data_IF_839648602283
#
_entry.id   IF_839648602283
#
_cell.length_a   1.000
_cell.length_b   1.000
_cell.length_c   1.000
_cell.angle_alpha   90.00
_cell.angle_beta   90.00
_cell.angle_gamma   90.00
#
_symmetry.space_group_name_H-M   'P 1'
#
loop_
_entity.id
_entity.type
_entity.pdbx_description
1 polymer ?
#
# COMPACT_ATOMS: atom_id res chain seq x y z
N UNK A 1 17.74 3.87 -4.11
CA UNK A 1 17.06 2.73 -4.71
C UNK A 1 16.61 3.09 -6.02
N UNK A 2 16.57 2.83 -7.12
CA UNK A 2 16.17 3.22 -8.51
C UNK A 2 15.02 2.56 -8.59
N UNK A 3 14.26 3.82 -8.54
CA UNK A 3 12.45 3.29 -9.17
C UNK A 3 12.29 4.17 -10.11
N UNK A 4 11.33 3.11 -10.56
CA UNK A 4 10.60 3.22 -11.90
C UNK A 4 9.76 4.55 -12.27
N UNK A 5 9.64 5.60 -12.75
CA UNK A 5 8.75 6.32 -12.81
C UNK A 5 8.56 6.75 -14.64
N UNK A 6 6.84 6.59 -14.50
CA UNK A 6 6.73 7.01 -15.93
C UNK A 6 5.81 8.57 -15.90
N UNK A 7 6.95 8.98 -17.08
CA UNK A 7 6.51 10.47 -16.94
C UNK A 7 5.57 10.99 -18.58
N UNK A 8 4.83 11.76 -17.93
CA UNK A 8 3.79 12.43 -18.98
C UNK A 8 3.66 13.90 -19.03
N UNK A 9 3.98 14.30 -20.05
CA UNK A 9 3.67 16.21 -20.36
C UNK A 9 2.39 16.65 -20.22
N UNK A 10 2.01 17.36 -18.77
CA UNK A 10 0.62 17.98 -18.61
C UNK A 10 0.51 19.46 -18.94
N UNK A 11 1.10 20.42 -19.98
CA UNK A 11 1.34 21.40 -20.32
C UNK A 11 2.40 21.79 -20.23
N UNK A 12 2.50 23.56 -19.87
CA UNK A 12 3.95 24.01 -19.83
C UNK A 12 4.60 24.98 -18.81
N UNK A 13 5.76 24.51 -18.28
CA UNK A 13 6.24 23.38 -18.12
C UNK A 13 5.57 22.66 -17.08
N UNK A 14 4.78 21.44 -17.50
CA UNK A 14 4.21 20.55 -15.93
C UNK A 14 4.44 19.28 -16.83
N UNK A 15 4.95 18.53 -15.41
CA UNK A 15 5.14 16.92 -15.63
C UNK A 15 4.46 16.44 -14.55
N UNK A 16 3.77 14.78 -15.25
CA UNK A 16 3.00 13.76 -14.21
C UNK A 16 3.85 12.91 -14.06
N UNK A 17 4.28 12.44 -12.57
CA UNK A 17 5.04 11.09 -12.73
C UNK A 17 4.14 9.91 -12.28
N UNK A 18 3.50 9.03 -12.21
CA UNK A 18 3.21 7.73 -11.90
C UNK A 18 4.28 6.64 -11.84
N UNK A 19 3.96 5.89 -10.29
CA UNK A 19 5.05 5.08 -10.18
C UNK A 19 4.52 3.49 -10.18
N UNK A 20 4.81 2.87 -10.81
CA UNK A 20 4.07 1.07 -10.41
C UNK A 20 4.41 0.56 -9.68
N UNK A 21 5.45 0.88 -9.04
CA UNK A 21 5.64 0.31 -7.58
C UNK A 21 4.86 0.52 -6.40
N UNK A 22 4.24 1.70 -6.38
CA UNK A 22 3.75 2.78 -5.48
C UNK A 22 2.54 3.15 -6.42
N UNK A 23 1.47 2.18 -6.49
CA UNK A 23 0.25 2.51 -7.81
C UNK A 23 -0.60 3.68 -6.39
N UNK A 24 -0.28 3.98 -5.61
CA UNK A 24 -1.38 4.58 -4.51
C UNK A 24 -0.54 5.90 -5.14
N UNK A 25 0.46 6.42 -5.68
CA UNK A 25 1.52 7.69 -5.47
C UNK A 25 1.43 8.21 -6.86
N UNK A 26 0.98 9.82 -7.08
CA UNK A 26 1.01 9.89 -8.47
C UNK A 26 1.74 12.02 -7.85
N UNK A 27 2.90 11.93 -8.52
CA UNK A 27 3.54 13.33 -8.50
C UNK A 27 3.22 13.90 -9.78
N UNK A 28 3.34 15.39 -9.42
CA UNK A 28 3.82 16.62 -10.15
C UNK A 28 4.68 17.30 -9.92
N UNK A 29 5.48 17.84 -11.17
CA UNK A 29 6.64 19.27 -11.49
C UNK A 29 6.43 19.54 -12.25
N UNK A 30 7.16 20.92 -12.10
CA UNK A 30 7.51 21.83 -13.56
C UNK A 30 9.21 21.14 -13.59
N UNK A 31 9.66 20.38 -13.26
CA UNK A 31 11.24 20.02 -13.74
C UNK A 31 11.01 18.52 -12.97
N UNK A 32 11.98 17.52 -14.04
CA UNK A 32 12.17 16.04 -13.21
C UNK A 32 12.75 16.12 -12.01
N UNK A 33 13.57 17.38 -11.48
CA UNK A 33 14.13 17.63 -9.98
C UNK A 33 13.08 17.53 -9.07
N UNK A 34 11.83 18.40 -9.50
CA UNK A 34 10.79 18.18 -8.44
C UNK A 34 9.59 17.22 -8.61
N UNK A 35 9.67 16.49 -9.87
CA UNK A 35 9.29 14.90 -9.50
C UNK A 35 10.25 14.28 -8.92
N UNK A 36 11.10 14.12 -8.72
CA UNK A 36 11.98 13.37 -7.95
C UNK A 36 12.02 13.59 -6.11
N UNK A 37 11.88 14.73 -5.91
CA UNK A 37 11.46 15.48 -4.94
C UNK A 37 10.16 14.96 -4.04
N UNK A 38 8.99 15.32 -4.83
CA UNK A 38 7.87 14.82 -4.70
C UNK A 38 7.85 13.42 -4.21
N UNK A 39 8.30 12.61 -5.51
CA UNK A 39 7.80 11.26 -5.08
C UNK A 39 9.06 10.67 -3.96
N UNK A 40 9.91 11.19 -3.70
CA UNK A 40 10.23 10.65 -2.49
C UNK A 40 9.79 10.96 -1.25
N UNK A 41 9.08 12.80 -1.31
CA UNK A 41 8.38 13.03 0.03
C UNK A 41 6.98 11.82 0.00
N UNK A 42 6.56 11.74 -1.31
CA UNK A 42 5.41 10.67 -0.71
C UNK A 42 5.46 9.76 -0.47
N UNK A 43 6.53 8.58 -1.13
CA UNK A 43 7.04 7.38 -0.32
C UNK A 43 7.28 7.25 0.91
N UNK A 44 7.94 8.40 1.43
CA UNK A 44 8.35 8.70 2.86
C UNK A 44 6.58 8.72 3.91
N UNK A 45 5.73 9.56 3.21
CA UNK A 45 4.62 9.77 4.01
C UNK A 45 3.84 8.75 3.77
N UNK A 46 3.74 7.56 3.03
CA UNK A 46 2.92 6.54 2.84
C UNK A 46 3.48 5.19 3.77
N UNK A 47 5.25 5.25 3.13
CA UNK A 47 5.34 3.82 4.04
C UNK A 47 6.42 4.52 5.38
N UNK A 48 7.14 5.41 5.79
CA UNK A 48 7.82 5.81 6.73
C UNK A 48 6.82 5.13 8.11
N UNK A 49 7.63 4.36 8.94
CA UNK A 49 6.78 3.91 10.30
C UNK A 49 5.06 3.45 9.78
N UNK A 50 4.99 2.75 8.98
CA UNK A 50 3.95 2.23 8.49
C UNK A 50 3.99 0.70 8.55
N UNK A 51 2.88 -0.14 9.00
CA UNK A 51 3.04 -1.40 8.52
C UNK A 51 3.01 -1.95 7.28
N UNK A 52 3.39 -1.33 6.14
CA UNK A 52 3.48 -1.48 4.95
C UNK A 52 5.00 -1.62 4.90
N UNK A 53 5.28 -3.03 3.92
CA UNK A 53 6.69 -3.73 3.14
C UNK A 53 6.56 -2.46 2.42
N UNK A 54 7.96 -1.62 2.19
CA UNK A 54 8.34 -1.00 0.56
C UNK A 54 8.43 -2.24 -0.34
N UNK A 55 8.35 -1.98 -1.44
CA UNK A 55 8.31 -2.85 -2.52
C UNK A 55 9.66 -2.42 -3.32
N UNK A 56 10.23 -4.25 -3.24
CA UNK A 56 11.34 -3.66 -3.69
C UNK A 56 11.30 -3.06 -5.89
N UNK A 57 12.47 -2.02 -6.33
CA UNK A 57 11.90 -1.43 -7.50
C UNK A 57 11.65 -2.71 -8.68
N UNK A 58 10.84 -2.59 -9.63
CA UNK A 58 10.66 -3.06 -10.89
C UNK A 58 11.60 -2.35 -12.08
N UNK A 59 13.03 -3.43 -12.44
CA UNK A 59 13.84 -3.28 -12.98
C UNK A 59 13.76 -3.52 -14.77
N UNK A 60 12.65 -4.72 -14.77
CA UNK A 60 12.36 -5.10 -15.86
C UNK A 60 11.75 -4.48 -16.81
N UNK A 61 12.30 -3.76 -18.09
CA UNK A 61 11.27 -2.59 -18.62
C UNK A 61 10.11 -3.58 -19.55
N UNK A 62 10.23 -5.04 -19.73
CA UNK A 62 9.35 -5.60 -21.08
C UNK A 62 8.00 -5.89 -19.51
N UNK A 63 7.99 -5.76 -18.18
CA UNK A 63 7.14 -5.61 -17.12
C UNK A 63 6.41 -4.02 -17.23
N UNK A 64 7.39 -3.67 -16.76
CA UNK A 64 7.14 -2.03 -17.12
C UNK A 64 5.74 -1.48 -18.19
N UNK A 65 6.40 -2.32 -20.05
CA UNK A 65 6.02 -1.56 -20.74
C UNK A 65 4.01 -2.03 -20.95
N UNK A 66 4.06 -3.43 -20.10
CA UNK A 66 2.98 -4.25 -20.36
C UNK A 66 1.87 -3.42 -19.10
N UNK A 67 2.38 -2.65 -18.21
CA UNK A 67 2.02 -1.77 -17.13
C UNK A 67 0.44 -0.77 -17.58
N UNK A 68 -0.25 -1.06 -16.98
CA UNK A 68 -1.56 0.07 -17.31
C UNK A 68 -1.19 1.49 -16.88
N UNK A 69 0.62 1.38 -16.48
CA UNK A 69 1.05 3.05 -16.38
C UNK A 69 1.67 3.47 -17.48
N UNK A 70 1.52 2.22 -18.69
CA UNK A 70 2.57 2.82 -19.75
C UNK A 70 1.47 3.55 -20.58
N UNK A 71 0.92 4.84 -20.80
CA UNK A 71 -0.11 4.81 -21.88
C UNK A 71 0.70 5.05 -23.09
N UNK A 72 1.77 5.08 -23.08
CA UNK A 72 2.56 5.08 -24.77
C UNK A 72 2.53 6.98 -25.23
N UNK A 73 2.68 7.45 -23.86
CA UNK A 73 2.41 9.04 -24.59
C UNK A 73 3.73 9.91 -23.50
N UNK A 74 4.46 9.16 -22.98
CA UNK A 74 5.13 9.47 -22.23
C UNK A 74 6.71 8.68 -22.53
N UNK A 75 7.54 9.22 -21.14
CA UNK A 75 8.94 8.14 -21.13
C UNK A 75 9.41 7.83 -19.64
N UNK A 76 9.92 6.89 -19.55
CA UNK A 76 10.78 5.65 -18.30
C UNK A 76 12.00 6.99 -18.24
N UNK A 77 11.71 6.83 -16.25
CA UNK A 77 12.95 7.31 -15.81
C UNK A 77 13.26 6.54 -14.77
N UNK A 78 14.30 6.38 -14.53
CA UNK A 78 14.77 5.63 -13.09
C UNK A 78 15.18 6.68 -12.20
N UNK A 79 14.67 6.67 -11.35
CA UNK A 79 14.75 8.04 -10.02
C UNK A 79 15.63 6.91 -8.66
N UNK A 80 16.70 7.38 -8.16
CA UNK A 80 17.04 7.04 -7.20
C UNK A 80 16.58 7.83 -5.60
N UNK A 81 15.60 7.06 -5.53
CA UNK A 81 14.88 7.23 -3.59
C UNK A 81 15.46 6.58 -2.98
N UNK A 82 16.22 7.53 -2.17
CA UNK A 82 16.59 7.36 -0.87
C UNK A 82 15.84 6.88 -0.06
N UNK A 83 15.86 5.63 0.35
CA UNK A 83 14.94 5.07 1.54
C UNK A 83 15.86 4.75 2.91
N UNK A 84 17.13 5.10 2.95
CA UNK A 84 17.94 4.74 4.16
C UNK A 84 17.58 5.70 5.49
N UNK A 85 16.83 6.65 5.73
CA UNK A 85 16.21 6.82 6.65
C UNK A 85 14.99 6.08 6.93
N UNK A 86 14.00 5.59 6.24
CA UNK A 86 13.01 4.71 6.55
C UNK A 86 12.80 3.63 7.85
N UNK A 87 12.42 3.62 8.79
CA UNK A 87 12.16 2.95 9.67
C UNK A 87 10.80 1.92 9.52
N UNK A 88 11.00 1.09 8.99
CA UNK A 88 10.03 0.20 9.02
C UNK A 88 9.59 -0.21 10.02
N UNK A 89 8.23 -0.88 10.60
CA UNK A 89 7.83 -0.98 11.73
C UNK A 89 7.39 -2.48 10.98
N UNK A 90 7.79 -2.91 10.08
CA UNK A 90 6.78 -4.22 9.36
C UNK A 90 8.10 -5.23 9.55
N UNK A 91 7.64 -6.75 9.94
CA UNK A 91 8.64 -7.92 9.56
C UNK A 91 7.96 -8.64 8.75
N UNK A 92 8.85 -9.07 7.71
CA UNK A 92 8.99 -10.10 6.29
C UNK A 92 8.16 -11.65 7.37
N UNK A 93 7.30 -12.00 6.94
CA UNK A 93 6.97 -13.47 7.79
C UNK A 93 6.85 -14.52 6.36
N UNK A 94 7.62 -15.57 6.86
CA UNK A 94 7.14 -16.70 5.59
C UNK A 94 6.11 -17.31 6.02
N UNK A 95 4.62 -18.14 5.15
CA UNK A 95 3.56 -18.63 5.84
C UNK A 95 3.24 -19.66 4.80
N UNK A 96 2.60 -20.48 5.15
CA UNK A 96 2.23 -21.91 4.50
C UNK A 96 0.86 -22.07 4.39
N UNK A 97 0.03 -21.70 3.61
CA UNK A 97 -1.74 -21.80 3.13
C UNK A 97 -1.91 -22.51 2.33
N UNK A 98 -3.60 -22.90 2.99
CA UNK A 98 -4.14 -23.28 1.74
C UNK A 98 -4.26 -22.93 0.14
N UNK A 99 -4.06 -23.64 -0.64
CA UNK A 99 -3.98 -22.85 -1.86
C UNK A 99 -5.51 -22.19 -2.36
N UNK A 100 -6.36 -22.43 -1.64
CA UNK A 100 -7.39 -21.99 -1.68
C UNK A 100 -7.54 -20.59 -1.01
N UNK A 101 -7.11 -20.31 0.07
CA UNK A 101 -7.03 -18.80 0.95
C UNK A 101 -6.13 -18.46 -0.09
N UNK A 102 -4.92 -18.78 -0.37
CA UNK A 102 -4.00 -17.85 -1.37
C UNK A 102 -4.85 -17.12 -2.19
N UNK A 103 -5.24 -17.81 -3.13
CA UNK A 103 -6.30 -17.71 -4.36
C UNK A 103 -7.38 -16.73 -4.09
N UNK A 104 -7.89 -16.70 -2.81
CA UNK A 104 -8.95 -16.19 -2.43
C UNK A 104 -8.43 -14.33 -1.98
N UNK A 105 -7.22 -14.60 -0.86
CA UNK A 105 -6.31 -13.48 -0.92
C UNK A 105 -6.05 -12.18 -2.26
N UNK A 106 -5.70 -13.17 -3.30
CA UNK A 106 -5.31 -12.53 -4.65
C UNK A 106 -6.34 -11.95 -5.12
N UNK A 107 -7.51 -12.03 -5.41
CA UNK A 107 -8.87 -12.14 -5.85
C UNK A 107 -9.16 -10.84 -4.72
N UNK A 108 -9.57 -10.29 -3.38
CA UNK A 108 -9.66 -9.21 -2.67
C UNK A 108 -8.81 -8.39 -2.87
N UNK A 109 -7.58 -8.72 -3.31
CA UNK A 109 -6.47 -7.70 -3.01
C UNK A 109 -6.38 -7.28 -4.02
N UNK A 110 -6.66 -7.85 -5.52
CA UNK A 110 -6.87 -7.20 -6.85
C UNK A 110 -8.39 -6.27 -6.90
N UNK A 111 -9.64 -7.01 -6.30
CA UNK A 111 -10.62 -6.09 -6.60
C UNK A 111 -10.44 -5.03 -5.29
N UNK A 112 -9.55 -4.56 -4.46
CA UNK A 112 -9.80 -3.74 -3.76
C UNK A 112 -8.64 -2.96 -4.23
N UNK A 113 -7.79 -2.92 -5.29
CA UNK A 113 -6.39 -2.70 -5.84
C UNK A 113 -5.61 -2.15 -5.13
N UNK A 114 -5.32 -3.43 -4.09
CA UNK A 114 -4.23 -3.02 -3.05
C UNK A 114 -3.64 -4.40 -3.16
N UNK A 115 -2.35 -4.61 -2.39
CA UNK A 115 -1.09 -5.87 -2.05
C UNK A 115 -2.06 -6.73 -0.99
N UNK A 116 -1.39 -7.92 -1.06
CA UNK A 116 -1.51 -9.24 -0.37
C UNK A 116 -1.35 -8.92 0.98
N UNK A 117 0.01 -8.40 1.21
CA UNK A 117 0.31 -7.87 2.82
C UNK A 117 -0.98 -7.04 3.18
N UNK A 118 -0.97 -5.68 2.76
CA UNK A 118 -1.94 -4.49 3.27
C UNK A 118 -3.58 -5.30 3.27
N UNK A 119 -3.87 -6.49 2.63
CA UNK A 119 -5.08 -7.09 2.54
C UNK A 119 -5.00 -7.47 4.16
N UNK A 120 -4.18 -8.53 3.69
CA UNK A 120 -4.53 -9.56 4.88
C UNK A 120 -4.17 -8.72 6.42
N UNK A 121 -3.14 -7.11 6.18
CA UNK A 121 -3.26 -6.88 7.67
C UNK A 121 -4.54 -6.02 8.13
N UNK A 122 -5.24 -5.73 7.01
CA UNK A 122 -6.84 -5.08 7.36
C UNK A 122 -7.49 -6.29 7.62
N UNK A 123 -7.50 -7.34 7.05
CA UNK A 123 -8.47 -8.38 7.37
C UNK A 123 -7.70 -8.86 8.83
N UNK A 124 -7.10 -9.12 9.47
CA UNK A 124 -6.65 -9.16 10.80
C UNK A 124 -6.89 -8.49 12.08
N UNK A 125 -7.00 -6.65 11.65
CA UNK A 125 -7.37 -6.20 12.37
C UNK A 125 -8.98 -5.89 12.76
N UNK A 126 -9.41 -6.40 11.47
CA UNK A 126 -11.38 -6.47 11.67
C UNK A 126 -11.72 -7.29 12.35
N UNK A 127 -10.49 -8.80 12.39
CA UNK A 127 -11.06 -9.87 13.21
C UNK A 127 -11.38 -9.56 14.52
N UNK A 128 -10.14 -8.69 15.03
CA UNK A 128 -9.93 -8.22 16.10
C UNK A 128 -10.96 -7.25 16.89
N UNK A 129 -12.18 -6.62 15.81
CA UNK A 129 -12.49 -5.66 16.72
C UNK A 129 -14.22 -6.39 16.25
N UNK A 130 -13.98 -7.66 15.71
CA UNK A 130 -15.28 -8.27 15.74
C UNK A 130 -15.14 -9.34 16.58
N UNK A 131 -14.21 -9.44 17.30
CA UNK A 131 -13.94 -9.49 19.04
C UNK A 131 -14.07 -9.43 19.87
N UNK A 132 -14.35 -8.01 19.96
CA UNK A 132 -14.29 -7.16 20.87
C UNK A 132 -15.43 -6.57 20.85
N UNK A 133 -16.70 -7.01 19.73
CA UNK A 133 -17.72 -6.47 20.09
C UNK A 133 -18.71 -7.82 20.51
N UNK A 134 -18.92 -8.72 20.34
CA UNK A 134 -18.70 -9.63 20.89
C UNK A 134 -18.97 -10.13 22.20
N UNK A 135 -17.32 -9.73 23.03
CA UNK A 135 -17.51 -9.72 24.40
C UNK A 135 -18.31 -8.67 25.05
N UNK A 136 -18.24 -7.59 24.48
CA UNK A 136 -19.18 -6.48 25.63
C UNK A 136 -20.45 -6.97 25.12
N UNK A 137 -21.13 -7.91 24.35
CA UNK A 137 -22.53 -8.05 24.25
C UNK A 137 -23.39 -9.18 25.37
N UNK A 138 -21.75 -9.61 25.94
CA UNK A 138 -21.95 -10.98 26.78
C UNK A 138 -22.05 -11.18 28.52
N UNK A 139 -22.27 -9.27 28.61
CA UNK A 139 -21.97 -9.58 30.04
C UNK A 139 -24.09 -9.61 30.77
N UNK A 140 -24.13 -10.45 31.60
CA UNK A 140 -25.46 -11.06 32.32
C UNK A 140 -25.78 -9.71 32.94
N UNK A 141 -26.98 -8.97 32.34
CA UNK A 141 -27.68 -8.58 33.50
C UNK A 141 -28.45 -8.87 34.66
N UNK A 142 -27.53 -9.31 35.84
CA UNK A 142 -27.48 -10.09 36.98
C UNK A 142 -28.97 -9.21 37.69
N UNK A 143 -30.09 -9.52 37.36
CA UNK A 143 -31.39 -8.85 37.96
C UNK A 143 -31.22 -9.34 39.44
N UNK A 144 -31.07 -8.17 40.36
CA UNK A 144 -31.33 -8.31 41.76
C UNK A 144 -32.69 -8.12 42.29
N UNK A 145 -33.20 -9.35 42.24
CA UNK A 145 -34.07 -9.70 43.47
C UNK A 145 -33.57 -8.98 45.06
N UNK A 146 -34.22 -8.48 45.45
CA UNK A 146 -34.60 -8.38 46.37
C UNK A 146 -36.18 -7.75 46.83
N UNK A 147 -36.83 -8.45 47.35
CA UNK A 147 -37.05 -9.36 48.20
C UNK A 147 -37.48 -8.49 49.44
N UNK A 148 -38.66 -7.96 49.51
CA UNK A 148 -39.78 -7.60 50.59
C UNK A 148 -38.86 -7.69 52.21
N UNK A 149 -38.81 -6.72 52.82
CA UNK A 149 -39.60 -6.67 54.38
C UNK A 149 -39.96 -4.72 54.90
#
# INVERSE_FOLDING_TARGET
>A
MKYPVYITRHGNPRYRGALPDFPEIDVAGDSYGELLVAAAQQVMACYDRSARLVPPPTTDMSILQASDVDVGNGIWRFFDIDLTGMTSSSVRIELCLPKCIVRDIDLKASALHTTRDAFVSMACANADQSAQHVAVRSEPTVKSLSEAA
#
